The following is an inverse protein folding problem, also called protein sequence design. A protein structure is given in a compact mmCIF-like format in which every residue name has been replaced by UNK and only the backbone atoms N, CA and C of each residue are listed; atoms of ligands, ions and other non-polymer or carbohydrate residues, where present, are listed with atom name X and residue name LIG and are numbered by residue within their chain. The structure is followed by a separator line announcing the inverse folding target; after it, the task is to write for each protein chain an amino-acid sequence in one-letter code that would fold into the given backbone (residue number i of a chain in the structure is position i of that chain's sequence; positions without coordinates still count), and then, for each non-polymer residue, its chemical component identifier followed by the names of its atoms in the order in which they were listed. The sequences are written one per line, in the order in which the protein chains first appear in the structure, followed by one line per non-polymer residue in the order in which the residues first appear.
data_IF_814049626806
#
_entry.id   IF_814049626806
#
_cell.length_a   1.000
_cell.length_b   1.000
_cell.length_c   1.000
_cell.angle_alpha   90.00
_cell.angle_beta   90.00
_cell.angle_gamma   90.00
#
_symmetry.space_group_name_H-M   'P 1'
#
loop_
_entity.id
_entity.type
_entity.pdbx_description
1 polymer ?
#
# COMPACT_ATOMS: atom_id res chain seq x y z
N UNK A 1 5.79 -11.21 -21.09
CA UNK A 1 5.28 -12.59 -19.78
C UNK A 1 4.22 -11.72 -18.62
N UNK A 2 2.99 -12.27 -18.00
CA UNK A 2 2.06 -11.47 -17.53
C UNK A 2 2.96 -11.38 -15.97
N UNK A 3 3.64 -10.73 -15.65
CA UNK A 3 4.78 -10.26 -14.81
C UNK A 3 4.10 -8.79 -13.83
N UNK A 4 3.62 -8.84 -12.69
CA UNK A 4 3.25 -7.76 -11.85
C UNK A 4 4.02 -7.53 -10.82
N UNK A 5 3.38 -6.69 -9.86
CA UNK A 5 4.43 -5.68 -9.04
C UNK A 5 3.64 -5.65 -8.19
N UNK A 6 4.12 -5.87 -6.68
CA UNK A 6 3.56 -5.67 -5.66
C UNK A 6 4.62 -4.92 -4.80
N UNK A 7 4.53 -4.18 -4.21
CA UNK A 7 5.30 -2.76 -3.57
C UNK A 7 4.86 -2.36 -2.12
N UNK A 8 5.97 -2.45 -1.05
CA UNK A 8 5.73 -1.62 -0.21
C UNK A 8 7.08 -1.27 0.60
N UNK A 9 6.71 0.42 1.48
CA UNK A 9 7.78 0.79 1.71
C UNK A 9 8.60 0.39 2.46
N UNK A 10 9.73 0.36 2.93
CA UNK A 10 10.63 0.13 3.73
C UNK A 10 11.91 1.01 4.21
N UNK A 11 12.73 0.79 5.63
CA UNK A 11 13.62 2.43 6.09
C UNK A 11 14.39 2.25 4.25
N UNK A 12 14.92 1.73 4.07
CA UNK A 12 16.02 2.03 3.05
C UNK A 12 15.57 1.88 1.49
N UNK A 13 14.72 2.27 1.08
CA UNK A 13 14.36 2.30 -0.12
C UNK A 13 12.52 1.71 -0.13
N UNK A 14 12.68 0.59 -1.01
CA UNK A 14 10.95 -0.22 -1.24
C UNK A 14 11.41 -1.80 -1.63
N UNK A 15 10.88 -2.21 -0.82
CA UNK A 15 10.53 -3.91 -0.82
C UNK A 15 9.81 -4.10 -1.58
N UNK A 16 10.08 -4.51 -2.91
CA UNK A 16 9.31 -5.16 -3.99
C UNK A 16 9.04 -6.93 -4.48
N UNK A 17 8.29 -7.19 -4.63
CA UNK A 17 7.63 -8.93 -5.27
C UNK A 17 7.15 -8.69 -6.59
N UNK A 18 7.95 -9.63 -7.43
CA UNK A 18 7.55 -9.77 -8.82
C UNK A 18 7.01 -11.11 -8.69
N UNK A 19 6.02 -11.08 -8.90
CA UNK A 19 4.97 -12.11 -9.42
C UNK A 19 4.72 -12.50 -10.91
N UNK A 20 4.91 -13.67 -11.50
CA UNK A 20 4.95 -14.02 -12.50
C UNK A 20 3.27 -14.83 -12.32
N UNK A 21 2.47 -14.36 -12.55
CA UNK A 21 1.27 -15.03 -12.30
C UNK A 21 0.44 -16.07 -13.33
N UNK A 22 1.22 -16.27 -14.01
CA UNK A 22 0.64 -17.89 -14.51
C UNK A 22 1.35 -19.24 -13.76
N UNK A 23 2.99 -18.78 -13.09
CA UNK A 23 3.67 -20.03 -12.40
C UNK A 23 3.78 -19.67 -11.18
N UNK A 24 2.76 -18.20 -10.68
CA UNK A 24 2.72 -18.05 -8.99
C UNK A 24 4.38 -18.15 -8.26
N UNK A 25 4.70 -17.59 -9.14
CA UNK A 25 6.81 -17.55 -8.72
C UNK A 25 6.73 -16.31 -8.44
N UNK A 26 7.53 -16.32 -7.63
CA UNK A 26 7.85 -14.83 -6.52
C UNK A 26 9.45 -14.79 -6.85
N UNK A 27 9.77 -13.47 -7.05
CA UNK A 27 10.76 -12.42 -7.01
C UNK A 27 10.67 -11.55 -6.44
N UNK A 28 11.93 -11.71 -4.84
CA UNK A 28 11.59 -10.57 -4.03
C UNK A 28 12.78 -9.71 -4.51
N UNK A 29 12.52 -8.17 -4.97
CA UNK A 29 13.54 -7.02 -5.60
C UNK A 29 13.53 -5.94 -3.99
N UNK A 30 14.85 -5.32 -4.16
CA UNK A 30 14.75 -4.12 -3.48
C UNK A 30 15.45 -2.73 -4.46
N UNK A 31 14.70 -2.07 -3.83
CA UNK A 31 15.19 -0.98 -5.03
C UNK A 31 14.99 0.72 -3.78
N UNK A 32 15.78 1.46 -4.37
CA UNK A 32 15.87 2.66 -3.55
C UNK A 32 15.27 3.70 -3.81
N UNK A 33 14.24 3.51 -5.09
CA UNK A 33 13.69 4.42 -5.36
C UNK A 33 12.29 4.28 -6.17
N UNK A 34 11.10 5.07 -5.55
CA UNK A 34 10.11 4.72 -6.56
C UNK A 34 10.28 4.70 -8.16
N UNK A 35 10.79 6.02 -8.49
CA UNK A 35 11.18 5.97 -9.74
C UNK A 35 11.87 5.05 -10.41
N UNK A 36 12.96 4.13 -9.84
CA UNK A 36 13.60 3.17 -10.26
C UNK A 36 12.72 2.19 -10.48
N UNK A 37 11.81 1.81 -9.52
CA UNK A 37 10.90 0.82 -9.99
C UNK A 37 9.86 1.11 -11.15
N UNK A 38 9.54 2.06 -11.69
CA UNK A 38 9.10 2.75 -12.76
C UNK A 38 10.09 2.33 -13.91
N UNK A 39 11.69 2.78 -13.77
CA UNK A 39 12.15 2.33 -14.94
C UNK A 39 12.66 0.97 -15.27
N UNK A 40 12.78 0.26 -13.85
CA UNK A 40 12.69 -1.01 -14.33
C UNK A 40 11.46 -2.42 -14.89
N UNK A 41 10.63 -0.96 -14.66
CA UNK A 41 8.92 -1.68 -14.74
C UNK A 41 8.39 -0.70 -15.99
N UNK A 42 8.60 -0.71 -16.98
CA UNK A 42 7.31 0.62 -17.99
C UNK A 42 6.33 0.00 -18.20
N UNK A 43 6.13 -1.80 -18.27
CA UNK A 43 4.61 -1.76 -18.86
C UNK A 43 4.46 -2.56 -17.68
N UNK A 44 4.37 -2.86 -16.76
CA UNK A 44 4.08 -3.47 -15.52
C UNK A 44 2.87 -2.82 -14.96
N UNK A 45 1.97 -3.47 -13.96
CA UNK A 45 0.84 -4.02 -13.07
C UNK A 45 1.80 -3.32 -11.63
N UNK A 46 1.08 -2.25 -11.40
CA UNK A 46 2.11 -2.06 -10.01
C UNK A 46 0.85 -1.93 -8.89
N UNK A 47 0.88 -2.86 -7.60
CA UNK A 47 0.17 -2.40 -6.53
C UNK A 47 1.01 -2.11 -5.65
N UNK A 48 1.10 -0.56 -4.94
CA UNK A 48 1.60 -0.09 -3.84
C UNK A 48 0.73 0.27 -2.60
N UNK A 49 1.34 0.05 -1.13
CA UNK A 49 0.60 0.42 -0.30
C UNK A 49 1.14 1.55 0.53
N UNK A 50 1.20 2.50 -0.93
CA UNK A 50 0.89 4.18 -0.18
C UNK A 50 -0.25 5.14 -0.97
N UNK A 51 -0.59 5.75 -0.41
CA UNK A 51 -1.78 6.60 -0.54
C UNK A 51 -1.42 6.98 -2.14
N UNK A 52 -2.49 7.15 -2.85
CA UNK A 52 -2.30 8.15 -4.55
C UNK A 52 -3.59 8.81 -4.79
N UNK A 53 -3.49 10.00 -5.10
CA UNK A 53 -4.16 11.30 -4.85
C UNK A 53 -4.43 11.61 -3.58
N UNK A 54 -4.21 12.69 -3.38
CA UNK A 54 -4.57 13.51 -2.00
C UNK A 54 -4.90 14.69 -2.01
N UNK A 55 -6.11 14.96 -1.43
CA UNK A 55 -7.13 16.40 -1.06
C UNK A 55 -6.13 16.92 -0.22
N UNK A 56 -6.30 18.35 -0.64
CA UNK A 56 -6.21 19.65 0.17
C UNK A 56 -7.46 20.25 0.45
N UNK A 57 -8.28 20.05 1.63
CA UNK A 57 -9.38 20.67 2.25
C UNK A 57 -9.86 19.27 2.96
N UNK A 58 -11.42 20.15 3.89
CA UNK A 58 -12.16 19.01 4.32
C UNK A 58 -12.40 17.50 3.93
N UNK A 59 -13.08 16.90 5.24
CA UNK A 59 -13.58 15.66 4.38
C UNK A 59 -12.81 14.43 4.68
N UNK A 60 -11.38 14.65 3.61
CA UNK A 60 -10.48 13.31 3.59
C UNK A 60 -11.07 12.64 2.45
N UNK A 61 -10.25 11.47 2.39
CA UNK A 61 -10.62 10.47 1.30
C UNK A 61 -11.46 9.60 1.36
N UNK A 62 -11.92 9.21 0.45
CA UNK A 62 -13.58 8.47 0.37
C UNK A 62 -12.86 6.84 0.25
N UNK A 63 -11.57 6.91 -0.25
CA UNK A 63 -11.21 5.64 -0.78
C UNK A 63 -10.45 4.61 1.38
N UNK A 64 -10.42 6.06 1.81
CA UNK A 64 -10.15 5.43 3.40
C UNK A 64 -10.94 5.04 3.61
N UNK A 65 -12.17 5.96 4.08
CA UNK A 65 -13.67 5.47 4.72
C UNK A 65 -14.35 4.20 4.35
N UNK A 66 -14.40 3.97 3.09
CA UNK A 66 -14.52 2.63 1.91
C UNK A 66 -13.88 1.97 2.33
N UNK A 67 -12.35 1.71 3.01
CA UNK A 67 -11.60 0.65 3.30
C UNK A 67 -11.84 0.44 4.88
N UNK A 68 -11.78 1.73 5.65
CA UNK A 68 -12.10 1.03 7.20
C UNK A 68 -13.61 0.71 7.33
N UNK A 69 -14.58 0.72 6.29
CA UNK A 69 -15.79 0.25 6.55
C UNK A 69 -15.83 -0.85 6.07
N UNK A 70 -15.45 -1.56 5.25
CA UNK A 70 -14.94 -3.12 4.77
C UNK A 70 -14.00 -3.94 5.60
N UNK A 71 -13.22 -3.63 6.40
CA UNK A 71 -12.31 -4.11 7.16
C UNK A 71 -13.05 -3.77 8.68
N UNK A 72 -13.82 -2.99 8.97
CA UNK A 72 -14.82 -3.28 10.06
C UNK A 72 -13.42 -3.25 11.67
N UNK A 73 -14.21 -3.23 12.73
CA UNK A 73 -13.70 -3.08 14.18
C UNK A 73 -12.55 -4.15 14.02
N UNK A 74 -11.79 -5.57 14.57
CA UNK A 74 -10.86 -3.68 15.11
C UNK A 74 -9.73 -3.54 13.66
N UNK A 75 -9.43 -4.14 12.35
CA UNK A 75 -8.87 -3.84 11.92
C UNK A 75 -8.90 -2.45 10.86
N UNK A 76 -10.20 -1.65 11.07
CA UNK A 76 -10.44 -0.11 10.60
C UNK A 76 -9.22 0.42 10.92
N UNK A 77 -8.94 0.48 12.29
CA UNK A 77 -7.52 1.45 12.52
C UNK A 77 -6.23 1.04 11.80
N UNK A 78 -6.16 -0.10 10.88
CA UNK A 78 -4.56 0.26 10.29
C UNK A 78 -4.62 0.78 8.96
N UNK A 79 -6.01 1.51 8.75
CA UNK A 79 -5.92 2.36 7.45
C UNK A 79 -6.38 3.91 8.26
N UNK A 80 -4.78 4.48 7.80
CA UNK A 80 -4.75 5.88 8.19
C UNK A 80 -5.20 7.14 7.32
N UNK A 81 -5.51 7.63 7.67
CA UNK A 81 -5.74 9.57 6.50
C UNK A 81 -4.04 9.39 6.15
N UNK A 82 -3.61 9.66 5.00
CA UNK A 82 -2.66 10.50 4.96
C UNK A 82 -2.53 11.99 5.14
N UNK A 83 -1.35 12.90 5.21
CA UNK A 83 -1.64 14.09 5.32
C UNK A 83 -2.23 15.09 4.39
N UNK A 84 -2.79 15.94 4.50
CA UNK A 84 -2.81 16.69 2.61
C UNK A 84 -1.12 17.33 2.34
N UNK A 85 -2.29 17.23 0.11
CA UNK A 85 -0.10 17.35 -0.45
C UNK A 85 0.26 18.05 0.57
N UNK A 86 -0.58 19.46 0.56
CA UNK A 86 0.67 21.05 0.96
C UNK A 86 1.38 21.00 2.23
N UNK A 87 1.21 19.50 3.22
CA UNK A 87 2.13 19.20 4.38
C UNK A 87 2.49 18.26 3.98
N UNK A 88 2.79 17.61 3.16
CA UNK A 88 3.83 16.40 2.72
C UNK A 88 5.34 16.87 3.16
N UNK A 89 5.78 17.86 2.58
CA UNK A 89 6.86 18.53 2.62
C UNK A 89 7.46 19.07 3.68
N UNK A 90 6.09 18.67 5.17
CA UNK A 90 6.62 18.79 6.66
C UNK A 90 6.40 17.76 7.33
N UNK A 91 6.41 16.74 6.50
CA UNK A 91 6.52 15.60 7.38
C UNK A 91 8.12 14.48 7.02
N UNK A 92 8.27 13.49 7.80
CA UNK A 92 9.54 13.04 8.22
C UNK A 92 10.59 13.38 8.99
N UNK A 93 11.82 12.78 9.21
CA UNK A 93 12.70 12.97 9.93
C UNK A 93 13.08 14.37 10.88
N UNK A 94 13.57 14.82 9.99
CA UNK A 94 13.96 16.59 10.23
C UNK A 94 12.84 17.27 10.06
N UNK A 95 11.90 16.70 10.28
CA UNK A 95 10.72 17.78 10.17
C UNK A 95 9.93 17.86 11.59
N UNK A 96 9.04 19.29 12.11
CA UNK A 96 8.66 19.05 13.25
C UNK A 96 7.26 18.61 12.95
N UNK A 97 7.03 17.81 13.65
CA UNK A 97 5.53 17.03 13.72
C UNK A 97 4.33 17.78 13.84
N UNK A 98 4.69 18.91 15.20
CA UNK A 98 3.62 20.06 15.68
C UNK A 98 3.40 20.94 14.56
N UNK A 99 4.51 21.69 13.77
CA UNK A 99 4.44 22.53 12.76
C UNK A 99 3.12 21.35 11.42
N UNK A 100 4.04 20.45 11.56
CA UNK A 100 2.96 19.37 10.78
C UNK A 100 1.66 19.58 10.80
N UNK A 101 1.34 19.02 12.10
CA UNK A 101 0.02 19.19 12.45
C UNK A 101 -0.60 19.98 12.54
N UNK A 102 -0.27 21.40 12.89
CA UNK A 102 -0.54 22.67 12.63
C UNK A 102 -1.20 23.03 11.33
N UNK A 103 -0.39 23.29 10.33
CA UNK A 103 -0.34 23.23 8.80
C UNK A 103 -1.75 22.04 8.03
N UNK A 104 -1.84 21.37 8.91
CA UNK A 104 -2.69 20.36 8.06
C UNK A 104 -4.16 20.49 8.57
N UNK A 105 -4.04 20.92 9.89
CA UNK A 105 -5.34 21.36 10.32
C UNK A 105 -5.65 22.58 10.00
N UNK A 106 -5.42 23.46 9.86
CA UNK A 106 -5.19 24.67 8.58
C UNK A 106 -5.64 24.26 7.34
N UNK A 107 -5.09 23.34 6.70
CA UNK A 107 -5.36 22.79 5.06
C UNK A 107 -6.82 22.30 5.21
N UNK A 108 -7.06 21.42 6.25
CA UNK A 108 -7.65 20.27 6.04
C UNK A 108 -9.46 20.81 7.28
N UNK A 109 -9.51 22.04 7.66
CA UNK A 109 -10.60 22.44 8.46
C UNK A 109 -10.76 21.43 9.93
N UNK A 110 -9.78 21.27 10.64
CA UNK A 110 -9.50 20.74 11.87
C UNK A 110 -8.60 19.84 12.15
N UNK A 111 -8.13 18.74 11.06
CA UNK A 111 -7.50 17.56 11.28
C UNK A 111 -6.01 17.66 11.39
N UNK A 112 -5.64 16.85 12.94
CA UNK A 112 -3.94 16.82 12.80
C UNK A 112 -3.69 15.50 12.12
N UNK A 113 -2.91 15.20 11.71
CA UNK A 113 -2.01 13.65 11.30
C UNK A 113 -1.71 13.28 12.29
N UNK A 114 -1.71 11.76 12.36
CA UNK A 114 -1.11 10.68 12.67
C UNK A 114 0.77 10.58 13.19
N UNK A 115 0.80 9.99 13.74
CA UNK A 115 2.60 9.67 13.90
C UNK A 115 2.67 8.73 12.33
N UNK A 116 2.18 7.48 12.73
CA UNK A 116 2.49 7.12 11.17
C UNK A 116 2.37 7.70 10.27
N UNK A 117 1.07 8.90 9.50
CA UNK A 117 1.09 9.53 8.71
C UNK A 117 2.09 10.47 8.31
N UNK A 118 2.75 10.93 9.47
CA UNK A 118 3.85 11.83 8.93
C UNK A 118 5.54 11.02 8.70
N UNK A 119 5.44 9.84 9.29
CA UNK A 119 6.55 9.08 9.46
C UNK A 119 6.75 8.95 7.81
N UNK A 120 6.19 8.03 7.12
CA UNK A 120 5.64 7.64 6.19
C UNK A 120 4.97 8.50 5.07
N UNK A 121 5.29 9.94 5.45
CA UNK A 121 5.32 11.24 4.41
C UNK A 121 6.12 11.18 3.55
N UNK A 122 7.75 10.92 3.65
CA UNK A 122 8.23 11.18 2.61
C UNK A 122 7.89 9.59 1.32
N UNK A 123 7.75 9.01 1.44
CA UNK A 123 7.39 8.05 0.84
C UNK A 123 6.00 8.33 -0.19
N UNK A 124 5.14 9.12 0.54
CA UNK A 124 3.90 9.42 0.11
C UNK A 124 4.08 10.57 -1.02
N UNK A 125 5.12 11.11 -0.53
CA UNK A 125 5.78 12.36 -1.44
C UNK A 125 6.38 12.40 -2.84
N UNK A 126 7.21 11.03 -2.74
CA UNK A 126 8.24 10.48 -3.37
C UNK A 126 6.84 10.19 -4.34
N UNK A 127 6.19 9.34 -4.15
CA UNK A 127 4.96 8.55 -5.36
C UNK A 127 4.32 9.69 -5.82
N UNK A 128 3.71 10.75 -4.98
CA UNK A 128 3.34 12.09 -5.64
C UNK A 128 3.69 12.81 -6.81
N UNK A 129 5.03 12.89 -6.57
CA UNK A 129 5.78 13.27 -7.06
C UNK A 129 5.71 13.16 -8.71
N UNK A 130 5.78 11.63 -8.96
CA UNK A 130 5.85 11.06 -10.25
C UNK A 130 4.63 10.54 -10.50
N UNK A 131 3.93 10.51 -9.79
CA UNK A 131 1.90 9.79 -10.28
C UNK A 131 1.57 11.10 -11.14
N UNK A 132 0.88 10.39 -12.03
CA UNK A 132 -0.07 11.14 -13.05
C UNK A 132 -1.18 10.53 -13.80
N UNK A 133 -2.02 11.04 -14.67
CA UNK A 133 -3.08 10.05 -15.43
C UNK A 133 -2.51 9.26 -16.24
N UNK A 134 -1.51 9.18 -17.03
CA UNK A 134 -0.68 8.00 -17.34
C UNK A 134 -0.63 7.18 -16.70
N UNK A 135 0.03 6.73 -15.50
CA UNK A 135 0.87 5.76 -14.56
C UNK A 135 -0.65 5.28 -14.16
N UNK A 136 -1.34 6.44 -13.82
CA UNK A 136 -3.02 5.76 -13.44
C UNK A 136 -3.53 4.46 -13.85
N UNK A 137 -2.86 4.03 -15.19
CA UNK A 137 -3.29 2.59 -15.89
C UNK A 137 -2.46 1.44 -15.25
N UNK A 138 -1.76 1.60 -14.86
CA UNK A 138 -0.43 0.52 -14.04
C UNK A 138 -0.12 0.59 -12.88
N UNK A 139 -0.30 1.97 -11.98
CA UNK A 139 -0.30 2.00 -11.00
C UNK A 139 -1.16 1.90 -9.89
N UNK A 140 -1.40 0.98 -9.09
CA UNK A 140 -2.88 1.22 -8.37
C UNK A 140 -2.36 0.96 -6.87
N UNK A 141 -3.04 2.15 -5.96
CA UNK A 141 -2.63 2.01 -4.41
C UNK A 141 -3.62 0.65 -4.06
N UNK A 142 -2.61 0.05 -3.17
CA UNK A 142 -3.12 -1.32 -2.65
C UNK A 142 -3.30 -1.09 -1.16
N UNK A 143 -3.64 -1.66 0.13
CA UNK A 143 -3.46 -1.56 1.55
C UNK A 143 -3.84 -3.22 1.75
N UNK A 144 -2.20 -3.78 2.23
CA UNK A 144 -2.39 -5.25 2.67
C UNK A 144 -3.54 -5.87 3.22
N UNK A 145 -3.38 -5.22 4.55
CA UNK A 145 -5.04 -5.52 5.41
C UNK A 145 -6.13 -5.54 4.83
N UNK A 146 -6.78 -4.97 3.36
CA UNK A 146 -7.54 -5.00 2.99
C UNK A 146 -7.48 -6.19 1.69
N UNK A 147 -6.24 -6.11 1.16
CA UNK A 147 -5.98 -7.19 0.17
C UNK A 147 -5.97 -8.54 1.18
N UNK A 148 -5.86 -8.96 2.18
CA UNK A 148 -5.46 -9.95 3.26
C UNK A 148 -6.97 -9.88 3.65
N UNK A 149 -7.63 -9.35 3.88
CA UNK A 149 -9.01 -9.75 4.31
C UNK A 149 -10.13 -10.52 2.81
N UNK A 150 -10.01 -9.92 1.66
CA UNK A 150 -9.86 -10.44 0.52
C UNK A 150 -9.98 -11.81 0.30
N UNK A 151 -8.66 -11.81 0.21
CA UNK A 151 -7.99 -12.71 0.36
C UNK A 151 -8.69 -14.01 1.22
N UNK A 152 -9.20 -13.54 2.33
CA UNK A 152 -10.13 -14.58 3.76
C UNK A 152 -11.09 -14.66 3.29
N UNK A 153 -11.65 -14.09 2.37
CA UNK A 153 -13.27 -14.38 2.22
C UNK A 153 -14.44 -13.39 2.75
N UNK A 154 -13.63 -12.15 2.80
CA UNK A 154 -13.95 -10.58 3.12
C UNK A 154 -13.70 -10.61 4.85
N UNK A 155 -12.90 -11.64 5.12
CA UNK A 155 -12.96 -11.46 6.86
C UNK A 155 -11.72 -11.09 7.60
N UNK A 156 -11.90 -10.34 7.77
CA UNK A 156 -10.65 -9.02 8.46
C UNK A 156 -9.65 -10.26 9.85
N UNK A 157 -8.37 -9.75 9.58
CA UNK A 157 -7.04 -10.48 10.26
C UNK A 157 -7.28 -9.93 12.17
N UNK A 158 -7.43 -11.55 12.72
CA UNK A 158 -7.53 -11.69 14.13
C UNK A 158 -6.40 -10.89 14.59
N UNK A 159 -5.71 -10.85 14.25
CA UNK A 159 -4.23 -10.73 15.13
C UNK A 159 -3.20 -9.30 14.26
N UNK A 160 -2.90 -8.75 15.42
CA UNK A 160 -2.04 -7.36 14.91
C UNK A 160 -1.05 -7.95 14.50
N UNK A 161 -0.20 -7.03 13.26
CA UNK A 161 0.34 -7.08 12.31
C UNK A 161 2.14 -7.81 12.92
N UNK A 162 2.33 -6.55 13.99
CA UNK A 162 3.22 -6.35 14.38
C UNK A 162 3.86 -7.96 15.51
N UNK A 163 2.98 -9.21 15.78
CA UNK A 163 2.82 -9.89 16.52
C UNK A 163 3.46 -11.02 15.91
N UNK A 164 3.99 -12.07 16.42
CA UNK A 164 3.76 -13.14 15.42
C UNK A 164 3.24 -14.26 15.13
N UNK A 165 2.03 -13.98 16.22
CA UNK A 165 0.83 -14.66 15.39
C UNK A 165 0.02 -14.21 14.42
N UNK A 166 0.29 -12.86 14.25
CA UNK A 166 -0.62 -12.06 13.08
C UNK A 166 0.57 -11.91 11.85
N UNK A 167 1.89 -12.22 12.01
CA UNK A 167 2.74 -12.74 11.08
C UNK A 167 2.26 -13.91 10.45
N UNK A 168 2.20 -15.07 10.99
CA UNK A 168 1.32 -16.33 11.32
C UNK A 168 0.49 -16.34 10.22
N UNK A 169 -0.75 -15.80 10.70
CA UNK A 169 -1.76 -15.71 10.14
C UNK A 169 -1.82 -15.40 8.50
N UNK A 170 -1.35 -13.73 8.59
CA UNK A 170 -1.13 -13.46 7.04
C UNK A 170 -0.11 -14.70 6.02
N UNK A 171 0.94 -14.97 7.00
CA UNK A 171 1.89 -16.13 6.22
C UNK A 171 1.09 -17.61 5.48
N UNK A 172 -0.22 -17.77 6.81
CA UNK A 172 -0.93 -18.94 6.17
C UNK A 172 -1.91 -18.65 5.11
N UNK A 173 -2.59 -17.19 5.26
CA UNK A 173 -3.61 -17.26 3.78
C UNK A 173 -2.73 -16.90 2.44
N UNK A 174 -1.02 -16.11 2.36
CA UNK A 174 -0.28 -16.18 1.67
C UNK A 174 0.10 -17.40 1.06
N UNK A 175 0.22 -18.66 1.79
CA UNK A 175 0.84 -20.13 1.56
C UNK A 175 -0.30 -20.89 0.50
N UNK A 176 -1.56 -20.55 0.73
CA UNK A 176 -2.79 -21.08 0.34
C UNK A 176 -2.97 -20.20 -1.51
N UNK A 177 -2.47 -19.36 -1.50
CA UNK A 177 -1.81 -18.78 -2.65
C UNK A 177 -1.18 -19.10 -3.59
N UNK A 178 0.09 -18.92 -2.76
CA UNK A 178 1.58 -19.51 -3.13
C UNK A 178 2.07 -20.87 -2.06
N UNK A 179 1.91 -21.99 -3.15
CA UNK A 179 2.70 -22.65 -2.51
C UNK A 179 3.98 -23.18 -2.13
N UNK A 180 4.63 -22.21 -2.77
CA UNK A 180 6.67 -22.35 -2.77
C UNK A 180 6.89 -21.88 -1.92
N UNK A 181 5.84 -20.85 -0.87
CA UNK A 181 5.85 -19.91 0.14
C UNK A 181 6.83 -21.19 1.10
N UNK A 182 7.76 -21.26 2.04
CA UNK A 182 7.79 -21.51 3.09
C UNK A 182 7.17 -22.10 4.05
N UNK A 183 7.26 -23.53 4.85
CA UNK A 183 6.12 -23.15 6.29
C UNK A 183 6.23 -22.27 7.02
N UNK A 184 7.25 -21.57 7.79
CA UNK A 184 7.16 -20.88 8.52
C UNK A 184 6.98 -19.25 8.04
N UNK A 185 6.79 -17.89 8.39
CA UNK A 185 7.29 -16.72 7.73
C UNK A 185 8.66 -16.62 7.58
N UNK A 186 9.55 -16.30 6.75
CA UNK A 186 10.61 -16.21 6.67
C UNK A 186 11.28 -14.67 5.69
N UNK A 187 11.95 -13.73 5.48
CA UNK A 187 12.68 -13.07 4.68
C UNK A 187 13.41 -13.63 3.77
N UNK A 188 13.23 -13.37 2.56
CA UNK A 188 14.22 -14.12 1.71
C UNK A 188 15.59 -13.63 1.55
N UNK A 189 16.77 -14.09 1.16
CA UNK A 189 17.79 -13.83 1.20
C UNK A 189 18.35 -12.85 0.78
N UNK A 190 17.79 -12.32 -0.54
CA UNK A 190 17.59 -11.35 -1.41
C UNK A 190 16.98 -9.78 -0.64
N UNK A 191 16.56 -10.01 0.03
CA UNK A 191 15.69 -9.09 0.97
C UNK A 191 16.53 -8.47 2.73
N UNK A 192 17.30 -9.61 3.34
CA UNK A 192 17.81 -9.87 4.22
C UNK A 192 18.51 -8.16 4.62
N UNK A 193 18.98 -7.36 5.37
CA UNK A 193 19.06 -6.28 5.89
C UNK A 193 18.76 -5.12 5.10
N UNK A 194 17.59 -5.43 4.05
CA UNK A 194 17.60 -4.14 3.23
C UNK A 194 15.91 -3.78 3.67
N UNK A 195 14.94 -4.82 3.96
CA UNK A 195 13.52 -4.50 4.63
C UNK A 195 13.12 -5.28 5.55
N UNK A 196 12.09 -5.09 6.36
CA UNK A 196 11.56 -6.18 7.45
C UNK A 196 10.77 -7.03 6.83
N UNK A 197 10.60 -8.01 7.22
CA UNK A 197 10.10 -9.19 6.85
C UNK A 197 8.41 -9.07 7.22
N UNK A 198 7.76 -7.97 7.63
CA UNK A 198 6.77 -7.21 7.81
C UNK A 198 6.75 -6.64 6.59
N UNK A 199 7.55 -5.61 5.92
CA UNK A 199 7.48 -4.83 4.61
C UNK A 199 7.29 -5.92 3.69
N UNK A 200 7.77 -6.86 3.39
CA UNK A 200 7.75 -8.09 2.57
C UNK A 200 6.42 -8.53 2.45
N UNK A 201 5.68 -9.21 3.34
CA UNK A 201 4.31 -9.77 3.59
C UNK A 201 3.57 -8.84 2.74
N UNK A 202 3.92 -7.60 3.56
CA UNK A 202 3.23 -6.59 2.61
C UNK A 202 3.09 -6.62 0.84
N UNK A 203 3.97 -6.51 0.52
CA UNK A 203 4.38 -6.68 -0.74
C UNK A 203 3.91 -7.80 -1.64
N UNK A 204 4.01 -8.71 -0.87
CA UNK A 204 3.31 -10.07 -1.36
C UNK A 204 1.75 -10.10 -1.37
N UNK A 205 1.20 -9.50 -0.53
CA UNK A 205 -0.27 -8.87 -0.68
C UNK A 205 -0.51 -8.66 -1.58
N UNK A 206 0.66 -6.99 -2.02
CA UNK A 206 0.40 -6.40 -2.66
C UNK A 206 0.60 -6.91 -4.00
N UNK A 207 1.44 -8.03 -4.56
CA UNK A 207 1.44 -8.35 -5.43
C UNK A 207 0.46 -9.64 -6.26
N UNK A 208 -0.12 -10.46 -4.88
CA UNK A 208 -1.51 -10.47 -5.35
C UNK A 208 -2.73 -9.85 -6.08
N UNK A 209 -2.60 -8.65 -5.31
CA UNK A 209 -3.94 -7.79 -5.48
C UNK A 209 -3.18 -7.11 -6.99
N UNK A 210 -1.91 -6.81 -7.52
CA UNK A 210 -1.66 -6.35 -9.02
C UNK A 210 -2.14 -7.67 -9.74
N UNK A 211 -1.86 -8.96 -9.81
CA UNK A 211 -2.25 -9.81 -10.24
C UNK A 211 -3.66 -9.80 -10.68
N UNK A 212 -4.82 -9.61 -9.53
CA UNK A 212 -6.33 -9.78 -9.64
C UNK A 212 -6.72 -8.25 -10.89
N UNK A 213 -6.13 -7.74 -10.17
CA UNK A 213 -5.93 -6.23 -11.05
C UNK A 213 -6.16 -6.48 -12.81
N UNK A 214 -4.62 -6.84 -12.69
CA UNK A 214 -4.51 -7.52 -14.32
C UNK A 214 -5.38 -8.45 -14.70
N UNK A 215 -5.98 -9.71 -13.81
CA UNK A 215 -6.67 -10.55 -14.47
C UNK A 215 -8.33 -9.86 -14.87
N UNK A 216 -8.35 -8.64 -14.35
CA UNK A 216 -9.77 -8.02 -14.20
C UNK A 216 -10.53 -8.45 -13.01
N UNK A 217 -10.26 -8.70 -12.05
CA UNK A 217 -10.80 -9.80 -10.76
C UNK A 217 -10.50 -8.75 -9.71
N UNK A 218 -10.48 -7.35 -10.01
CA UNK A 218 -10.48 -6.80 -8.52
C UNK A 218 -11.30 -5.87 -8.64
N UNK A 219 -11.40 -4.99 -7.68
CA UNK A 219 -12.26 -3.69 -7.49
C UNK A 219 -11.83 -2.74 -6.80
N UNK A 220 -12.62 -1.79 -6.55
CA UNK A 220 -12.06 -0.30 -6.21
C UNK A 220 -13.04 0.06 -4.86
N UNK A 221 -12.02 0.34 -3.56
CA UNK A 221 -13.06 0.98 -2.36
C UNK A 221 -12.59 2.83 -2.53
N UNK A 222 -13.76 3.42 -3.43
CA UNK A 222 -15.14 3.13 -3.36
C UNK A 222 -15.11 2.49 -4.62
N UNK A 223 -16.53 1.90 -4.99
CA UNK A 223 -16.78 1.37 -6.56
C UNK A 223 -16.53 2.85 -7.52
N UNK A 224 -17.16 3.95 -7.18
CA UNK A 224 -16.78 5.18 -7.90
C UNK A 224 -16.24 5.77 -7.41
N UNK A 225 -15.07 5.49 -7.57
CA UNK A 225 -13.47 6.31 -6.89
C UNK A 225 -13.80 8.24 -7.38
N UNK A 226 -13.75 8.86 -6.69
CA UNK A 226 -13.83 10.56 -6.77
C UNK A 226 -11.85 10.53 -7.05
N UNK A 227 -11.65 11.86 -7.64
CA UNK A 227 -10.60 12.52 -8.21
C UNK A 227 -10.32 13.79 -7.30
N UNK A 228 -8.23 13.58 -6.87
CA UNK A 228 -8.20 14.97 -6.70
C UNK A 228 -7.69 16.08 -7.34
N UNK A 229 -7.76 16.74 -7.13
CA UNK A 229 -7.01 18.35 -6.99
C UNK A 229 -6.21 17.78 -8.61
N UNK A 230 -5.32 17.18 -8.45
CA UNK A 230 -4.40 16.26 -9.94
C UNK A 230 -5.19 15.80 -10.68
N UNK A 231 -6.42 15.48 -10.35
CA UNK A 231 -7.66 14.53 -10.98
C UNK A 231 -6.66 12.96 -10.88
N UNK A 232 -5.73 12.44 -10.16
CA UNK A 232 -5.64 11.21 -9.49
C UNK A 232 -7.04 11.15 -8.99
N UNK A 233 -6.87 9.23 -9.11
CA UNK A 233 -7.95 8.71 -8.59
C UNK A 233 -7.88 8.37 -7.31
N UNK A 234 -8.44 8.08 -6.27
CA UNK A 234 -8.51 7.92 -4.82
C UNK A 234 -9.28 6.95 -4.68
N UNK A 235 -8.49 5.51 -4.92
CA UNK A 235 -9.23 4.48 -4.80
C UNK A 235 -8.28 3.59 -4.38
N UNK A 236 -8.48 2.07 -3.61
CA UNK A 236 -7.90 1.65 -2.79
C UNK A 236 -8.44 0.45 -3.41
N UNK A 237 -7.48 -0.85 -4.24
CA UNK A 237 -7.88 -1.89 -5.20
C UNK A 237 -8.00 -3.25 -4.13
N UNK A 238 -8.26 -4.15 -4.68
CA UNK A 238 -8.47 -4.78 -3.93
C UNK A 238 -8.81 -6.39 -4.35
N UNK A 239 -8.24 -7.57 -4.67
CA UNK A 239 -9.01 -8.84 -4.80
C UNK A 239 -10.73 -9.17 -4.63
N UNK A 240 -11.14 -9.23 -6.03
CA UNK A 240 -12.74 -9.36 -6.08
C UNK A 240 -12.66 -10.72 -4.92
N UNK A 241 -13.24 -10.70 -3.51
CA UNK A 241 -13.45 -12.18 -2.85
C UNK A 241 -14.98 -12.35 -3.10
#
# INVERSE_FOLDING_TARGET
MPTVLGVDGCPHGWCAVQLDARKLTLTPVHYDTFEAILDAHPNTVIAIDVPIGLMDGPGGRDCDRAARAYLRWPRRNSVFSPPARKTLQLCGHDADYKEACRVNRQVTGGKAISQQSFWIGPKIREVDNVMNRALERRVYEAHPEVSFAAMNGGHAMANRKGTREGRTERWSILRRTFSDLPSTPELSSALRGLCDLEDYIDALACAWTAAMIKAGNAVSLPARPPRDQRKLRMAIWRPNG
#
